data_IF_297931476931
#
_entry.id   IF_297931476931
#
_cell.length_a   1.000
_cell.length_b   1.000
_cell.length_c   1.000
_cell.angle_alpha   90.00
_cell.angle_beta   90.00
_cell.angle_gamma   90.00
#
_symmetry.space_group_name_H-M   'P 1'
#
loop_
_entity.id
_entity.type
_entity.pdbx_description
1 polymer ?
#
# COMPACT_ATOMS: atom_id res chain seq x y z
N UNK A 1 -18.36 -16.89 -65.17
CA UNK A 1 -18.20 -16.39 -64.56
C UNK A 1 -16.71 -15.80 -64.93
N UNK A 2 -16.41 -14.43 -65.66
CA UNK A 2 -15.64 -13.91 -66.51
C UNK A 2 -14.45 -13.95 -65.87
N UNK A 3 -13.25 -13.84 -66.06
CA UNK A 3 -11.75 -13.88 -65.52
C UNK A 3 -11.67 -12.37 -64.82
N UNK A 4 -12.58 -11.27 -65.28
CA UNK A 4 -12.42 -9.75 -64.80
C UNK A 4 -13.12 -9.82 -63.53
N UNK A 5 -14.84 -10.89 -63.12
CA UNK A 5 -15.02 -10.56 -61.96
C UNK A 5 -14.10 -11.35 -60.79
N UNK A 6 -13.35 -12.10 -61.41
CA UNK A 6 -12.53 -13.15 -60.12
C UNK A 6 -11.36 -11.98 -60.19
N UNK A 7 -11.01 -11.09 -60.70
CA UNK A 7 -9.63 -10.42 -60.22
C UNK A 7 -10.51 -9.09 -59.56
N UNK A 8 -11.54 -8.48 -60.04
CA UNK A 8 -12.50 -7.36 -58.95
C UNK A 8 -12.88 -8.19 -57.67
N UNK A 9 -13.04 -9.26 -57.33
CA UNK A 9 -13.76 -9.83 -56.36
C UNK A 9 -12.13 -10.20 -55.28
N UNK A 10 -11.17 -10.54 -56.15
CA UNK A 10 -10.21 -10.75 -55.27
C UNK A 10 -9.56 -9.22 -55.06
N UNK A 11 -9.41 -8.33 -55.54
CA UNK A 11 -9.01 -6.94 -55.04
C UNK A 11 -9.83 -6.31 -53.98
N UNK A 12 -10.76 -6.53 -53.82
CA UNK A 12 -12.08 -6.16 -52.99
C UNK A 12 -11.49 -6.87 -51.69
N UNK A 13 -11.06 -8.24 -51.89
CA UNK A 13 -11.27 -9.13 -50.60
C UNK A 13 -10.20 -8.77 -50.37
N UNK A 14 -9.25 -8.44 -50.86
CA UNK A 14 -7.70 -7.84 -50.04
C UNK A 14 -8.00 -6.28 -49.79
N UNK A 15 -8.56 -5.51 -50.07
CA UNK A 15 -8.81 -4.32 -49.71
C UNK A 15 -9.51 -4.34 -48.26
N UNK A 16 -10.40 -4.89 -47.99
CA UNK A 16 -10.93 -5.71 -46.45
C UNK A 16 -10.19 -6.02 -45.54
N UNK A 17 -9.24 -6.70 -45.82
CA UNK A 17 -7.97 -7.37 -44.59
C UNK A 17 -6.93 -6.20 -44.29
N UNK A 18 -6.86 -5.09 -45.36
CA UNK A 18 -5.71 -4.42 -44.62
C UNK A 18 -6.65 -3.32 -44.03
N UNK A 19 -7.81 -3.03 -43.73
CA UNK A 19 -8.57 -1.80 -42.89
C UNK A 19 -8.74 -2.55 -41.27
N UNK A 20 -8.86 -3.86 -41.38
CA UNK A 20 -8.60 -4.19 -39.94
C UNK A 20 -7.36 -4.34 -39.20
N UNK A 21 -6.05 -3.68 -39.63
CA UNK A 21 -5.08 -3.55 -39.43
C UNK A 21 -4.51 -2.24 -38.30
N UNK A 22 -5.29 -1.28 -38.47
CA UNK A 22 -5.35 0.07 -38.20
C UNK A 22 -6.49 0.55 -37.21
N UNK A 23 -7.18 -0.56 -36.70
CA UNK A 23 -7.88 -0.32 -35.47
C UNK A 23 -7.25 -0.92 -34.29
N UNK A 24 -6.09 -1.41 -34.08
CA UNK A 24 -5.68 -1.69 -32.88
C UNK A 24 -4.48 -0.46 -31.82
N UNK A 25 -4.85 0.31 -32.35
CA UNK A 25 -4.23 1.44 -31.12
C UNK A 25 -5.21 2.23 -30.57
N UNK A 26 -5.91 1.22 -29.80
CA UNK A 26 -7.35 1.95 -29.21
C UNK A 26 -6.06 2.44 -28.04
N UNK A 27 -5.79 3.99 -27.44
CA UNK A 27 -5.22 4.39 -26.36
C UNK A 27 -6.30 3.85 -25.28
N UNK A 28 -5.14 3.01 -24.47
CA UNK A 28 -6.18 2.80 -22.94
C UNK A 28 -6.84 3.68 -22.65
N UNK A 29 -8.17 3.07 -22.64
CA UNK A 29 -9.44 3.73 -21.96
C UNK A 29 -9.16 4.18 -20.32
N UNK A 30 -9.19 5.27 -20.00
CA UNK A 30 -8.76 5.62 -18.60
C UNK A 30 -9.97 4.93 -17.79
N UNK A 31 -9.31 4.33 -17.39
CA UNK A 31 -10.49 3.47 -15.92
C UNK A 31 -11.59 4.11 -15.64
N UNK A 32 -12.81 4.23 -15.70
CA UNK A 32 -13.72 4.96 -15.41
C UNK A 32 -13.78 5.19 -14.09
N UNK A 33 -13.73 4.00 -13.26
CA UNK A 33 -13.95 3.66 -11.99
C UNK A 33 -12.88 2.97 -11.39
N UNK A 34 -12.33 2.99 -9.92
CA UNK A 34 -11.10 3.11 -9.23
C UNK A 34 -11.54 2.11 -8.11
N UNK A 35 -11.25 0.72 -7.90
CA UNK A 35 -11.39 -0.13 -6.51
C UNK A 35 -10.24 0.27 -5.43
N UNK A 36 -10.42 0.83 -4.45
CA UNK A 36 -9.57 0.63 -3.52
C UNK A 36 -9.54 -0.43 -2.29
N UNK A 37 -9.27 -1.02 -2.15
CA UNK A 37 -9.01 -2.11 -0.73
C UNK A 37 -8.46 -1.38 0.34
N UNK A 38 -8.91 -1.15 1.69
CA UNK A 38 -8.66 -0.75 2.54
C UNK A 38 -8.16 -1.65 4.08
N UNK A 39 -7.14 -2.13 4.48
CA UNK A 39 -6.58 -2.77 5.57
C UNK A 39 -6.09 -2.13 6.22
N UNK A 40 -7.25 -2.20 7.27
CA UNK A 40 -6.37 -1.46 9.00
C UNK A 40 -6.54 -2.37 10.05
N UNK A 41 -4.93 -2.39 10.66
CA UNK A 41 -4.54 -3.27 11.44
C UNK A 41 -5.44 -3.42 12.53
N UNK A 42 -5.60 -2.56 13.09
CA UNK A 42 -7.04 -2.36 14.55
C UNK A 42 -7.54 -1.25 14.82
N UNK A 43 -8.29 -1.38 15.24
CA UNK A 43 -9.56 -0.51 15.74
C UNK A 43 -8.75 0.95 16.67
N UNK A 44 -8.40 1.88 15.98
CA UNK A 44 -7.72 2.93 16.68
C UNK A 44 -8.30 4.70 16.65
N UNK A 45 -8.50 5.33 17.43
CA UNK A 45 -8.49 6.53 16.89
C UNK A 45 -7.92 7.93 15.78
N UNK A 46 -6.60 7.29 16.28
CA UNK A 46 -5.94 7.51 14.84
C UNK A 46 -5.48 6.79 13.80
N UNK A 47 -5.92 5.50 13.61
CA UNK A 47 -5.52 4.75 12.71
C UNK A 47 -7.39 5.28 11.59
N UNK A 48 -8.34 5.42 12.45
CA UNK A 48 -9.45 5.46 12.12
C UNK A 48 -9.70 6.50 11.25
N UNK A 49 -8.74 7.73 11.95
CA UNK A 49 -8.98 8.85 11.36
C UNK A 49 -7.89 9.19 10.11
N UNK A 50 -6.76 8.09 9.93
CA UNK A 50 -6.09 8.27 8.57
C UNK A 50 -6.80 7.85 7.51
N UNK A 51 -7.35 6.64 8.03
CA UNK A 51 -8.83 5.88 6.99
C UNK A 51 -9.65 6.69 6.65
N UNK A 52 -9.94 7.77 7.11
CA UNK A 52 -10.87 8.61 6.57
C UNK A 52 -10.30 9.48 6.10
N UNK A 53 -9.40 10.53 6.15
CA UNK A 53 -8.66 10.81 6.03
C UNK A 53 -8.38 11.02 4.05
N UNK A 54 -7.78 9.99 4.09
CA UNK A 54 -7.62 8.75 2.61
C UNK A 54 -8.62 8.85 2.18
N UNK A 55 -9.82 8.62 2.32
CA UNK A 55 -10.95 8.15 1.89
C UNK A 55 -11.86 9.69 1.09
N UNK A 56 -11.63 10.85 2.18
CA UNK A 56 -12.14 12.21 2.00
C UNK A 56 -11.30 13.13 0.64
N UNK A 57 -9.90 12.32 0.80
CA UNK A 57 -9.07 12.51 -0.30
C UNK A 57 -9.38 11.87 -1.93
N UNK A 58 -9.15 11.15 -1.86
CA UNK A 58 -9.49 10.00 -3.17
C UNK A 58 -11.41 11.20 -3.36
N UNK A 59 -12.23 10.62 -2.13
CA UNK A 59 -13.61 10.75 -2.83
C UNK A 59 -13.78 12.52 -3.72
N UNK A 60 -12.82 13.59 -3.01
CA UNK A 60 -12.83 14.99 -3.20
C UNK A 60 -12.40 15.29 -4.57
N UNK A 61 -11.00 14.18 -5.02
CA UNK A 61 -10.73 14.25 -5.92
C UNK A 61 -11.24 13.33 -7.58
N UNK A 62 -11.89 12.19 -6.89
CA UNK A 62 -12.44 11.52 -8.16
C UNK A 62 -14.21 11.28 -7.88
N UNK A 63 -14.29 11.82 -7.14
CA UNK A 63 -16.15 11.79 -7.03
C UNK A 63 -16.30 9.92 -6.55
N UNK A 64 -17.58 10.03 -7.87
CA UNK A 64 -17.87 8.56 -7.73
C UNK A 64 -17.19 7.82 -8.57
N UNK A 65 -16.24 8.41 -8.92
CA UNK A 65 -15.53 7.09 -9.90
C UNK A 65 -14.63 5.87 -8.82
N UNK A 66 -14.82 6.28 -7.30
CA UNK A 66 -13.64 5.79 -6.98
C UNK A 66 -14.55 4.99 -5.71
N UNK A 67 -14.25 3.81 -5.30
CA UNK A 67 -15.60 3.05 -4.99
C UNK A 67 -13.75 2.24 -3.30
N UNK A 68 -14.51 2.15 -2.26
CA UNK A 68 -14.23 1.28 -0.67
C UNK A 68 -14.05 0.15 -0.52
N UNK A 69 -13.19 -0.85 -0.61
CA UNK A 69 -13.64 -2.53 0.31
C UNK A 69 -12.77 -1.78 1.48
N UNK A 70 -13.26 -1.99 2.61
CA UNK A 70 -12.65 -1.80 4.25
C UNK A 70 -12.77 -2.96 4.79
N UNK A 71 -11.31 -3.49 5.55
CA UNK A 71 -11.59 -4.06 6.27
C UNK A 71 -10.72 -3.80 7.92
N UNK A 72 -11.04 -4.34 8.84
CA UNK A 72 -10.23 -4.05 9.98
C UNK A 72 -10.29 -5.57 10.54
N UNK A 73 -8.62 -5.73 11.09
CA UNK A 73 -7.99 -6.51 11.12
C UNK A 73 -7.83 -7.05 12.63
N UNK A 74 -8.35 -6.15 13.55
CA UNK A 74 -8.26 -6.35 15.13
C UNK A 74 -7.46 -6.99 16.01
N UNK A 75 -6.23 -6.45 15.31
CA UNK A 75 -4.51 -6.84 15.90
C UNK A 75 -4.19 -7.90 15.54
N UNK A 76 -4.98 -8.92 14.68
CA UNK A 76 -4.38 -10.37 13.98
C UNK A 76 -3.56 -9.78 12.74
N UNK A 77 -2.37 -10.13 12.64
CA UNK A 77 -1.58 -10.20 11.43
C UNK A 77 -1.93 -11.04 10.51
N UNK A 78 -2.83 -12.11 10.84
CA UNK A 78 -3.21 -13.30 10.02
C UNK A 78 -4.82 -12.86 9.30
N UNK A 79 -4.84 -12.17 10.14
CA UNK A 79 -6.22 -11.56 9.47
C UNK A 79 -5.90 -10.45 8.61
N UNK A 80 -4.91 -9.74 8.57
CA UNK A 80 -4.62 -8.21 7.83
C UNK A 80 -4.11 -9.56 6.21
N UNK A 81 -3.35 -10.66 6.43
CA UNK A 81 -2.88 -11.84 5.35
C UNK A 81 -4.24 -11.79 4.56
N UNK A 82 -5.29 -12.06 5.15
CA UNK A 82 -6.57 -12.91 4.56
C UNK A 82 -7.24 -11.66 4.00
N UNK A 83 -7.46 -10.69 4.26
CA UNK A 83 -7.54 -9.49 3.94
C UNK A 83 -7.09 -8.88 2.99
N UNK A 84 -5.85 -9.00 2.46
CA UNK A 84 -5.47 -8.41 1.80
C UNK A 84 -4.98 -9.17 0.72
N UNK A 85 -5.09 -10.98 0.60
CA UNK A 85 -5.60 -11.55 -0.52
C UNK A 85 -7.12 -11.34 -0.96
N UNK A 86 -7.39 -11.29 -0.31
CA UNK A 86 -9.15 -11.29 -1.20
C UNK A 86 -8.76 -9.84 -1.67
N UNK A 87 -8.65 -8.97 -1.60
CA UNK A 87 -8.62 -7.54 -1.82
C UNK A 87 -7.41 -8.26 -3.70
N UNK A 88 -6.29 -8.73 -3.39
CA UNK A 88 -5.25 -9.24 -4.82
C UNK A 88 -6.27 -10.27 -6.01
N UNK A 89 -7.37 -11.26 -4.85
CA UNK A 89 -8.21 -12.00 -5.87
C UNK A 89 -9.21 -10.84 -6.21
N UNK A 90 -9.73 -10.22 -6.03
CA UNK A 90 -10.64 -8.62 -6.48
C UNK A 90 -9.99 -7.79 -7.69
N UNK A 91 -8.59 -7.87 -7.73
CA UNK A 91 -8.26 -7.65 -8.57
C UNK A 91 -8.20 -5.98 -8.53
N UNK A 92 -8.30 -5.39 -6.69
CA UNK A 92 -8.41 -4.37 -6.55
C UNK A 92 -6.83 -3.18 -7.35
N UNK A 93 -7.59 -1.69 -7.39
CA UNK A 93 -6.32 -1.07 -8.36
C UNK A 93 -5.74 -0.45 -7.14
N UNK A 94 -5.71 -0.37 -5.53
CA UNK A 94 -4.61 0.31 -4.93
C UNK A 94 -4.96 -0.23 -3.71
N UNK A 95 -3.95 -1.03 -2.70
CA UNK A 95 -4.53 -0.78 -1.30
C UNK A 95 -3.64 -0.26 -0.37
N UNK A 96 -4.33 0.60 0.68
CA UNK A 96 -4.00 1.11 1.37
C UNK A 96 -4.05 0.30 2.70
N UNK A 97 -2.79 0.44 2.94
CA UNK A 97 -2.23 -0.49 4.30
C UNK A 97 -2.10 0.95 5.24
N UNK A 98 -3.38 0.30 6.59
CA UNK A 98 -2.98 1.66 7.47
C UNK A 98 -1.99 0.52 9.32
N UNK A 99 -1.27 0.66 9.05
CA UNK A 99 -0.19 0.46 9.94
C UNK A 99 0.61 -0.46 9.50
N UNK A 100 1.58 -0.64 10.24
CA UNK A 100 2.68 -1.75 9.95
C UNK A 100 2.55 -3.38 9.20
N UNK A 101 1.44 -3.77 9.88
CA UNK A 101 1.25 -5.20 9.52
C UNK A 101 0.46 -5.06 8.91
N UNK A 102 -0.66 -4.42 8.59
CA UNK A 102 -1.25 -4.25 6.82
C UNK A 102 -0.26 -3.93 6.16
N UNK A 103 0.57 -3.15 5.90
CA UNK A 103 2.02 -3.23 5.16
C UNK A 103 2.63 -4.31 4.85
N UNK A 104 2.95 -5.11 5.61
CA UNK A 104 3.71 -6.20 5.95
C UNK A 104 2.47 -7.48 4.96
N UNK A 105 1.72 -7.19 5.15
CA UNK A 105 0.45 -8.35 4.64
C UNK A 105 0.61 -7.92 2.90
N UNK A 106 0.37 -6.74 2.77
CA UNK A 106 0.18 -6.17 1.68
C UNK A 106 0.92 -6.59 0.69
N UNK A 107 2.65 -5.88 1.36
CA UNK A 107 3.68 -6.77 0.55
C UNK A 107 3.98 -7.88 0.43
N UNK A 108 3.40 -8.48 0.75
CA UNK A 108 3.88 -10.22 0.95
C UNK A 108 2.76 -10.79 -0.31
N UNK A 109 1.44 -10.08 -0.44
CA UNK A 109 0.79 -10.56 -1.24
C UNK A 109 0.83 -9.92 -2.87
N UNK A 110 1.35 -8.82 -2.84
CA UNK A 110 1.58 -8.44 -4.38
C UNK A 110 2.85 -7.86 -4.51
N UNK A 111 3.33 -7.94 -5.74
CA UNK A 111 4.20 -6.78 -6.11
C UNK A 111 3.74 -5.89 -7.45
N UNK A 112 2.32 -6.00 -7.98
CA UNK A 112 1.69 -5.06 -8.88
C UNK A 112 0.96 -4.42 -8.64
N UNK A 113 0.05 -4.20 -7.83
CA UNK A 113 -0.72 -3.89 -7.16
C UNK A 113 -0.01 -2.49 -6.41
N UNK A 114 -0.23 -1.57 -6.75
CA UNK A 114 0.08 0.16 -5.87
C UNK A 114 -0.18 -0.41 -4.46
N UNK A 115 0.33 0.30 -3.32
CA UNK A 115 0.57 -0.02 -1.92
C UNK A 115 0.74 1.13 -1.71
N UNK A 116 -0.34 1.98 -1.07
CA UNK A 116 0.13 3.20 0.26
C UNK A 116 -0.51 3.08 1.25
N UNK A 117 0.99 3.19 2.18
CA UNK A 117 1.14 2.82 3.71
C UNK A 117 0.83 3.86 4.38
N UNK A 118 0.44 3.92 5.35
CA UNK A 118 0.08 4.95 6.20
C UNK A 118 -0.01 4.85 7.90
N UNK A 119 0.31 5.48 8.47
CA UNK A 119 0.63 5.03 10.69
C UNK A 119 1.42 3.89 10.15
N UNK A 120 2.65 4.22 9.69
CA UNK A 120 3.92 2.94 9.24
C UNK A 120 5.20 3.78 10.07
N UNK A 121 5.68 3.09 10.95
CA UNK A 121 6.42 3.59 12.30
C UNK A 121 8.02 3.54 11.16
N UNK A 122 8.18 2.79 9.96
CA UNK A 122 9.59 2.51 9.51
C UNK A 122 9.44 1.89 8.42
N UNK A 123 9.10 2.26 6.85
CA UNK A 123 9.48 1.32 5.55
C UNK A 123 10.44 0.65 5.91
N UNK A 124 11.88 0.78 6.16
CA UNK A 124 13.07 -0.03 6.05
C UNK A 124 12.72 -1.32 6.55
N UNK A 125 12.32 -0.82 8.29
CA UNK A 125 12.03 -2.00 8.95
C UNK A 125 10.88 -3.15 8.47
N UNK A 126 9.70 -2.38 8.14
CA UNK A 126 8.97 -3.18 7.70
C UNK A 126 9.20 -3.97 6.80
N UNK A 127 9.39 -3.73 5.71
CA UNK A 127 9.86 -4.46 4.34
C UNK A 127 11.30 -4.99 3.86
N UNK A 128 11.84 -4.95 5.46
CA UNK A 128 13.22 -5.40 5.16
C UNK A 128 14.01 -5.32 4.39
N UNK A 129 13.94 -3.69 3.67
CA UNK A 129 15.19 -2.97 3.14
C UNK A 129 16.53 -3.07 3.88
N UNK A 130 17.63 -3.13 2.85
CA UNK A 130 18.93 -3.33 3.60
C UNK A 130 19.61 -1.94 3.80
N UNK A 131 19.38 -1.00 3.69
CA UNK A 131 18.81 0.63 4.01
C UNK A 131 17.67 1.05 4.56
N UNK A 132 17.51 0.22 6.34
CA UNK A 132 16.06 1.01 7.43
C UNK A 132 16.06 2.07 7.02
N UNK A 133 16.75 2.93 6.70
CA UNK A 133 17.02 4.73 6.67
C UNK A 133 16.24 5.07 5.01
N UNK A 134 16.09 4.35 4.62
CA UNK A 134 15.96 4.59 2.93
C UNK A 134 14.37 5.53 2.63
N UNK A 135 14.56 6.05 2.34
CA UNK A 135 13.18 7.37 1.95
C UNK A 135 12.55 6.91 0.86
N UNK A 136 13.28 5.84 0.06
CA UNK A 136 12.96 5.30 -1.26
C UNK A 136 12.51 3.82 -1.15
N UNK A 137 11.50 2.74 -1.32
CA UNK A 137 11.33 1.86 -1.09
C UNK A 137 12.00 0.31 -2.83
N UNK A 138 12.02 1.63 -3.79
CA UNK A 138 12.09 0.77 -5.30
C UNK A 138 11.48 -0.26 -5.41
N UNK A 139 10.08 -0.43 -4.61
CA UNK A 139 9.03 -1.65 -5.17
C UNK A 139 7.61 -1.23 -5.41
N UNK A 140 6.88 -1.65 -5.44
CA UNK A 140 5.26 -0.96 -5.59
C UNK A 140 4.71 -0.34 -4.51
N UNK A 141 5.63 0.36 -3.29
CA UNK A 141 4.96 0.39 -2.18
C UNK A 141 5.32 1.69 -2.32
N UNK A 142 3.96 2.87 -1.41
CA UNK A 142 4.79 4.44 -0.80
C UNK A 142 3.67 4.62 0.37
N UNK A 143 3.88 5.77 1.15
CA UNK A 143 3.07 6.42 2.12
C UNK A 143 3.62 7.36 2.86
N UNK A 144 3.41 7.45 4.11
CA UNK A 144 3.75 8.20 5.35
C UNK A 144 4.09 7.53 6.18
N UNK A 145 5.25 7.82 6.90
CA UNK A 145 6.16 7.24 7.86
C UNK A 145 5.27 8.06 9.63
N UNK A 146 5.48 7.88 10.85
CA UNK A 146 5.27 8.45 11.71
C UNK A 146 5.90 7.97 12.61
N UNK A 147 7.56 7.98 12.56
CA UNK A 147 8.13 7.58 13.28
C UNK A 147 8.87 8.95 13.95
N UNK A 148 8.68 8.63 15.60
CA UNK A 148 8.91 9.49 16.45
C UNK A 148 10.26 9.81 16.73
N UNK A 149 10.78 10.99 17.23
CA UNK A 149 12.10 11.17 17.25
C UNK A 149 12.63 10.35 18.27
N UNK A 150 12.76 9.31 18.24
CA UNK A 150 13.53 8.00 19.52
C UNK A 150 14.56 8.38 20.21
N UNK A 151 15.41 9.22 19.46
CA UNK A 151 16.77 9.74 20.70
C UNK A 151 16.07 10.65 21.24
N UNK A 152 14.96 11.76 21.40
CA UNK A 152 14.58 12.65 21.87
C UNK A 152 13.66 12.22 23.17
N UNK A 153 12.75 10.74 22.36
CA UNK A 153 12.16 9.97 23.82
C UNK A 153 12.51 9.34 24.78
N UNK A 154 14.45 8.85 24.25
CA UNK A 154 15.42 8.62 25.22
C UNK A 154 15.89 9.26 26.11
N UNK A 155 15.84 11.12 25.60
CA UNK A 155 16.55 11.86 26.14
C UNK A 155 15.34 12.16 27.03
N UNK A 156 14.14 12.38 27.08
CA UNK A 156 13.51 13.17 27.89
C UNK A 156 13.02 12.08 29.47
N UNK A 157 13.45 11.03 29.27
CA UNK A 157 13.32 9.76 30.41
C UNK A 157 14.22 10.53 31.23
N UNK A 158 15.80 10.39 31.09
CA UNK A 158 16.79 11.44 31.70
C UNK A 158 16.56 12.46 32.21
N UNK A 159 15.85 13.56 31.36
CA UNK A 159 15.30 14.76 32.21
C UNK A 159 14.74 14.48 33.21
N UNK A 160 13.50 13.97 33.03
CA UNK A 160 12.36 14.02 33.99
C UNK A 160 12.51 13.54 35.21
N UNK A 161 13.21 11.84 34.87
CA UNK A 161 14.01 11.30 35.73
C UNK A 161 15.32 10.89 36.14
N UNK A 162 16.14 11.95 36.54
CA UNK A 162 17.46 12.15 36.38
C UNK A 162 18.17 10.78 37.35
N UNK A 163 17.62 10.45 38.13
CA UNK A 163 18.56 9.70 39.14
C UNK A 163 17.65 8.11 38.77
N UNK A 164 16.38 7.86 37.27
CA UNK A 164 16.74 6.20 37.42
C UNK A 164 17.36 5.77 37.04
N UNK A 165 17.96 4.47 37.73
CA UNK A 165 19.11 3.88 37.49
C UNK A 165 18.18 2.37 36.77
N UNK A 166 17.75 2.01 36.79
CA UNK A 166 16.87 1.42 35.62
C UNK A 166 15.33 1.52 35.38
N UNK A 167 15.15 1.46 34.01
CA UNK A 167 14.30 1.95 32.76
C UNK A 167 13.31 0.45 32.48
N UNK A 168 12.29 0.05 32.35
CA UNK A 168 11.40 -1.19 31.82
C UNK A 168 10.60 -0.37 30.77
N UNK A 169 10.71 -0.85 29.58
CA UNK A 169 10.42 -0.62 28.54
C UNK A 169 9.16 -1.75 27.84
N UNK A 170 7.96 -2.05 28.07
CA UNK A 170 6.76 -2.13 27.97
C UNK A 170 6.22 -2.27 26.28
N UNK A 171 6.68 -3.24 25.36
CA UNK A 171 6.19 -3.63 23.74
C UNK A 171 5.46 -4.82 23.68
N UNK A 172 5.34 -4.54 21.96
CA UNK A 172 4.81 -5.93 21.97
C UNK A 172 5.73 -6.71 21.23
N UNK A 173 6.12 -8.19 21.39
CA UNK A 173 7.47 -8.79 20.64
C UNK A 173 7.03 -9.33 19.34
N UNK A 174 5.66 -9.35 18.88
CA UNK A 174 5.32 -10.07 17.80
C UNK A 174 4.90 -8.64 16.82
N UNK A 175 5.23 -7.02 16.94
CA UNK A 175 5.32 -6.47 15.98
C UNK A 175 6.70 -5.88 15.77
N UNK A 176 6.66 -5.83 14.62
CA UNK A 176 8.14 -5.50 13.80
C UNK A 176 8.54 -4.32 14.25
N UNK A 177 7.42 -2.92 14.55
CA UNK A 177 8.03 -1.71 14.88
C UNK A 177 8.02 -1.25 15.93
N UNK A 178 6.99 -1.80 17.10
CA UNK A 178 7.23 -2.02 18.67
C UNK A 178 8.68 -2.33 19.30
N UNK A 179 8.74 -3.86 18.35
CA UNK A 179 10.38 -4.33 18.55
C UNK A 179 11.47 -3.08 17.83
N UNK A 180 11.44 -2.89 17.13
CA UNK A 180 12.28 -1.73 16.61
C UNK A 180 12.58 -0.27 17.83
N UNK A 181 11.65 0.27 18.18
CA UNK A 181 10.99 1.41 18.80
C UNK A 181 12.20 0.87 19.84
N UNK A 182 11.32 0.00 20.38
CA UNK A 182 11.92 -0.22 22.17
C UNK A 182 13.69 -0.97 21.91
N UNK A 183 14.37 -1.39 20.97
CA UNK A 183 15.73 -1.54 20.30
C UNK A 183 16.25 -0.13 20.88
N UNK A 184 16.17 0.81 19.88
CA UNK A 184 16.47 1.67 19.71
C UNK A 184 16.67 2.92 20.96
N UNK A 185 15.06 3.22 21.76
CA UNK A 185 15.35 3.54 22.48
C UNK A 185 15.92 2.86 23.74
N UNK A 186 16.00 1.40 23.62
CA UNK A 186 16.54 0.94 24.81
C UNK A 186 18.29 1.08 24.97
N UNK A 187 18.77 1.11 23.42
CA UNK A 187 20.06 1.40 23.17
C UNK A 187 20.29 3.06 23.41
N UNK A 188 19.83 3.58 23.54
CA UNK A 188 19.73 5.29 23.95
C UNK A 188 20.01 5.58 25.35
N UNK A 189 19.39 4.79 26.32
CA UNK A 189 19.03 4.80 27.69
C UNK A 189 20.44 4.32 28.19
N UNK A 190 21.10 3.42 27.81
CA UNK A 190 22.42 2.73 27.78
C UNK A 190 23.65 4.29 28.13
#
# INVERSE_FOLDING_TARGET
>A
MNKVVKKIAAVVLSGLLVASVFAGCSGGSAKDTYTVGICQSMQHPALDKATEGFKKALTDKLGDKVTFKEQNAAGDSTLCSTIVNQYVSQNVDLIMANATDALVAARTATNTIPIVGTSVTSYGVALGLKDETATKTGINVTGTADLAPLDKQAAMVKEWVPNAKKVGILYCSAEKNSKYQATVVGAKLK
#
